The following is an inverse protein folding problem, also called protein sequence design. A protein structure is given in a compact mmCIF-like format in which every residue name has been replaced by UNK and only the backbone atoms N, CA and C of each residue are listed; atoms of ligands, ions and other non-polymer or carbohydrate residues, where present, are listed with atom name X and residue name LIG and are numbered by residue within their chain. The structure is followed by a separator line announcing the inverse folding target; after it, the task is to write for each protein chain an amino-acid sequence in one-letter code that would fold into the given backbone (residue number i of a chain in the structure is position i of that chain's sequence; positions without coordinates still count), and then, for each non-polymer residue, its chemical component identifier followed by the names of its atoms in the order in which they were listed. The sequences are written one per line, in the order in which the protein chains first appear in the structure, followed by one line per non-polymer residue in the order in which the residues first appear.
data_IF_433939769658
#
_entry.id   IF_433939769658
#
_cell.length_a   1.000
_cell.length_b   1.000
_cell.length_c   1.000
_cell.angle_alpha   90.00
_cell.angle_beta   90.00
_cell.angle_gamma   90.00
#
_symmetry.space_group_name_H-M   'P 1'
#
loop_
_entity.id
_entity.type
_entity.pdbx_description
1 polymer ?
#
# COMPACT_ATOMS: atom_id res chain seq x y z
N UNK A 1 -5.21 -11.19 12.56
CA UNK A 1 -5.77 -10.56 11.83
C UNK A 1 -7.06 -9.39 12.10
N UNK A 2 -7.13 -8.33 11.10
CA UNK A 2 -8.31 -7.08 11.88
C UNK A 2 -9.51 -7.49 12.41
N UNK A 3 -9.84 -6.68 13.69
CA UNK A 3 -10.91 -6.94 14.37
C UNK A 3 -12.05 -5.74 14.45
N UNK A 4 -12.73 -6.12 14.28
CA UNK A 4 -13.98 -5.24 14.46
C UNK A 4 -13.99 -4.42 15.85
N UNK A 5 -14.91 -3.46 15.73
CA UNK A 5 -14.85 -2.60 17.19
C UNK A 5 -15.28 -3.33 18.05
N UNK A 6 -16.42 -4.21 18.16
CA UNK A 6 -17.05 -4.88 19.11
C UNK A 6 -16.15 -6.48 19.29
N UNK A 7 -15.73 -6.83 18.34
CA UNK A 7 -14.90 -8.10 18.67
C UNK A 7 -13.24 -8.11 19.58
N UNK A 8 -12.95 -6.70 19.32
CA UNK A 8 -11.76 -6.05 19.85
C UNK A 8 -12.17 -5.67 21.54
N UNK A 9 -13.50 -5.58 21.57
CA UNK A 9 -13.73 -4.44 22.67
C UNK A 9 -14.12 -5.90 23.84
N UNK A 10 -14.96 -7.03 23.15
CA UNK A 10 -15.25 -8.23 23.89
C UNK A 10 -14.11 -8.69 24.53
N UNK A 11 -12.78 -9.04 23.20
CA UNK A 11 -11.53 -9.93 23.98
C UNK A 11 -11.14 -8.65 24.92
N UNK A 12 -10.83 -7.85 24.55
CA UNK A 12 -10.48 -6.89 25.74
C UNK A 12 -10.89 -6.82 26.95
N UNK A 13 -12.34 -7.06 26.85
CA UNK A 13 -13.05 -7.29 28.60
C UNK A 13 -12.75 -8.50 28.87
N UNK A 14 -12.64 -9.36 28.48
CA UNK A 14 -12.74 -10.92 28.28
C UNK A 14 -11.54 -11.63 28.85
N UNK A 15 -10.14 -11.15 28.48
CA UNK A 15 -8.85 -11.23 28.78
C UNK A 15 -8.53 -10.24 29.39
N UNK A 16 -8.78 -9.19 29.85
CA UNK A 16 -8.09 -7.74 30.76
C UNK A 16 -7.15 -7.14 30.19
N UNK A 17 -6.38 -7.68 28.83
CA UNK A 17 -5.75 -6.94 28.39
C UNK A 17 -5.34 -6.31 27.06
N UNK A 18 -4.84 -5.82 26.63
CA UNK A 18 -4.79 -4.94 25.83
C UNK A 18 -5.27 -5.66 24.11
N UNK A 19 -5.51 -5.28 23.44
CA UNK A 19 -5.50 -5.92 21.71
C UNK A 19 -5.82 -5.66 21.26
N UNK A 20 -4.46 -6.02 20.28
CA UNK A 20 -3.74 -5.36 19.42
C UNK A 20 -3.99 -6.11 18.29
N UNK A 21 -4.78 -5.44 17.21
CA UNK A 21 -4.71 -6.49 15.96
C UNK A 21 -3.83 -6.55 14.70
N UNK A 22 -3.75 -6.85 13.45
CA UNK A 22 -2.87 -6.88 12.71
C UNK A 22 -3.26 -4.69 11.87
N UNK A 23 -3.86 -4.33 11.97
CA UNK A 23 -4.58 -2.48 11.69
C UNK A 23 -3.05 -2.00 12.56
N UNK A 24 -3.32 -2.51 14.21
CA UNK A 24 -2.39 -1.58 15.37
C UNK A 24 -1.27 -1.82 15.04
N UNK A 25 -0.85 -3.00 14.91
CA UNK A 25 0.58 -3.51 14.76
C UNK A 25 1.25 -2.72 13.26
N UNK A 26 0.65 -2.85 12.04
CA UNK A 26 1.31 -2.35 11.52
C UNK A 26 1.46 -0.62 11.67
N UNK A 27 0.54 -0.13 11.92
CA UNK A 27 0.59 1.50 12.67
C UNK A 27 1.80 1.77 14.34
N UNK A 28 1.77 0.80 14.68
CA UNK A 28 3.00 1.13 15.55
C UNK A 28 4.86 0.88 14.92
N UNK A 29 4.64 -0.31 14.27
CA UNK A 29 6.26 -0.94 13.42
C UNK A 29 5.85 0.91 12.58
N UNK A 30 5.10 1.56 11.74
CA UNK A 30 4.80 2.43 11.02
C UNK A 30 5.47 3.88 11.87
N UNK A 31 4.87 3.90 13.30
CA UNK A 31 5.59 5.12 14.29
C UNK A 31 6.48 5.03 14.62
N UNK A 32 7.11 3.88 14.94
CA UNK A 32 8.56 3.69 15.29
C UNK A 32 9.42 4.14 14.33
N UNK A 33 8.73 3.72 12.95
CA UNK A 33 9.80 4.19 11.87
C UNK A 33 9.80 5.24 11.10
N UNK A 34 9.03 6.44 11.16
CA UNK A 34 8.30 7.57 10.66
C UNK A 34 9.40 8.86 10.59
N UNK A 35 10.10 9.29 10.06
CA UNK A 35 11.23 9.98 10.00
C UNK A 35 10.68 11.57 9.73
N UNK A 36 9.76 11.36 8.92
CA UNK A 36 9.20 12.46 8.27
C UNK A 36 7.83 13.14 8.88
N UNK A 37 7.54 14.59 9.34
CA UNK A 37 6.21 15.41 9.48
C UNK A 37 5.20 14.89 9.07
N UNK A 38 5.02 14.47 7.74
CA UNK A 38 4.26 14.14 6.96
C UNK A 38 4.02 12.93 7.34
N UNK A 39 4.82 12.11 7.43
CA UNK A 39 4.55 10.21 7.71
C UNK A 39 3.44 10.27 9.24
N UNK A 40 4.03 11.11 9.82
CA UNK A 40 4.28 11.16 11.46
C UNK A 40 2.51 11.76 11.85
N UNK A 41 1.97 12.82 10.74
CA UNK A 41 0.90 12.93 10.85
C UNK A 41 -0.15 12.12 10.20
N UNK A 42 0.49 11.33 8.94
CA UNK A 42 -0.31 10.19 8.51
C UNK A 42 -1.11 9.18 9.59
N UNK A 43 0.65 8.60 10.24
CA UNK A 43 0.10 8.15 10.97
C UNK A 43 -0.88 8.07 12.24
N UNK A 44 -0.81 9.40 12.96
CA UNK A 44 -1.41 10.18 13.45
C UNK A 44 -3.27 10.33 13.37
N UNK A 45 -3.59 10.51 11.70
CA UNK A 45 -5.02 10.69 11.55
C UNK A 45 -5.24 9.43 11.20
N UNK A 46 -4.54 7.95 10.96
CA UNK A 46 -5.04 6.89 11.04
C UNK A 46 -5.29 5.97 12.34
N UNK A 47 -4.45 6.47 13.28
CA UNK A 47 -5.07 6.20 14.73
C UNK A 47 -6.41 6.85 14.68
N UNK A 48 -6.41 8.28 15.20
CA UNK A 48 -7.50 8.93 15.12
C UNK A 48 -8.73 7.75 15.00
N UNK A 49 -8.66 8.30 13.35
CA UNK A 49 -9.71 7.73 12.56
C UNK A 49 -10.33 6.21 13.39
N UNK A 50 -9.72 5.36 13.60
CA UNK A 50 -9.34 3.75 14.18
C UNK A 50 -10.34 4.69 15.60
N UNK A 51 -9.80 5.19 16.26
CA UNK A 51 -10.09 5.55 17.44
C UNK A 51 -11.52 5.87 17.45
N UNK A 52 -11.70 6.79 16.28
CA UNK A 52 -13.41 7.95 16.11
C UNK A 52 -14.16 6.53 15.77
N UNK A 53 -13.66 5.61 15.19
CA UNK A 53 -14.70 4.08 14.72
C UNK A 53 -15.09 3.66 15.91
N UNK A 54 -13.86 3.01 17.07
CA UNK A 54 -14.89 2.94 18.10
C UNK A 54 -15.44 3.47 18.97
N UNK A 55 -14.80 4.63 18.91
CA UNK A 55 -15.84 5.70 20.11
C UNK A 55 -16.99 6.02 19.80
N UNK A 56 -17.47 5.76 18.22
CA UNK A 56 -18.94 5.08 17.98
C UNK A 56 -20.15 4.34 18.32
N UNK A 57 -19.02 3.21 18.13
CA UNK A 57 -19.51 1.70 18.68
C UNK A 57 -19.38 1.72 20.55
N UNK A 58 -18.86 2.59 20.89
CA UNK A 58 -18.98 2.76 22.36
C UNK A 58 -20.14 3.56 23.10
N UNK A 59 -20.37 5.10 22.06
CA UNK A 59 -21.86 5.41 21.89
C UNK A 59 -22.92 5.19 21.54
N UNK A 60 -23.16 4.12 20.96
CA UNK A 60 -23.75 3.09 20.22
C UNK A 60 -24.30 2.37 21.77
N UNK A 61 -23.51 1.39 22.21
CA UNK A 61 -23.91 0.72 23.26
C UNK A 61 -24.48 1.37 24.60
N UNK A 62 -23.48 2.64 24.65
CA UNK A 62 -24.04 3.96 25.56
C UNK A 62 -25.69 3.81 25.30
N UNK A 63 -25.96 4.29 24.51
CA UNK A 63 -27.37 4.67 24.10
C UNK A 63 -28.11 3.00 24.33
N UNK A 64 -27.87 2.39 23.90
CA UNK A 64 -28.91 1.16 23.93
C UNK A 64 -28.34 0.13 25.34
N UNK A 65 -28.63 1.34 26.72
CA UNK A 65 -28.34 0.69 27.84
C UNK A 65 -27.58 -0.48 27.99
N UNK A 66 -27.11 -0.80 27.26
CA UNK A 66 -26.07 -2.17 27.36
C UNK A 66 -24.33 -2.36 28.25
N UNK A 67 -24.22 -1.36 28.00
CA UNK A 67 -23.38 -0.72 29.30
C UNK A 67 -24.31 -0.10 31.03
N UNK A 68 -24.18 -0.49 31.53
CA UNK A 68 -24.79 -0.88 32.91
C UNK A 68 -23.34 -0.10 33.74
N UNK A 69 -23.43 0.83 34.08
CA UNK A 69 -22.60 1.62 35.28
C UNK A 69 -22.41 3.34 34.37
N UNK A 70 -23.08 3.43 33.23
CA UNK A 70 -22.40 4.59 32.60
C UNK A 70 -22.60 5.31 31.95
N UNK A 71 -24.25 5.78 33.22
CA UNK A 71 -25.11 6.97 33.05
C UNK A 71 -24.95 8.13 33.93
N UNK A 72 -24.85 9.43 33.27
CA UNK A 72 -24.47 10.52 33.55
C UNK A 72 -23.03 11.50 32.82
N UNK A 73 -22.16 11.21 33.69
CA UNK A 73 -21.29 11.86 33.20
C UNK A 73 -20.12 10.85 32.53
N UNK A 74 -20.24 9.65 31.98
CA UNK A 74 -19.59 8.69 31.03
C UNK A 74 -20.41 9.03 29.65
N UNK A 75 -21.82 8.75 29.18
CA UNK A 75 -21.83 9.22 27.89
C UNK A 75 -21.39 10.41 27.45
N UNK A 76 -21.73 11.85 28.68
CA UNK A 76 -21.02 13.20 28.09
C UNK A 76 -19.17 12.98 28.28
N UNK A 77 -18.39 12.45 28.68
CA UNK A 77 -17.40 11.95 28.36
C UNK A 77 -17.29 11.74 27.10
N UNK A 78 -17.63 10.72 26.70
CA UNK A 78 -17.64 10.16 25.25
C UNK A 78 -17.93 10.58 24.55
N UNK A 79 -18.73 11.49 24.05
CA UNK A 79 -19.63 12.82 23.70
C UNK A 79 -18.38 13.99 23.43
N UNK A 80 -17.64 14.45 24.47
CA UNK A 80 -16.96 15.46 24.28
C UNK A 80 -15.34 14.93 23.49
N UNK A 81 -15.28 13.63 24.07
CA UNK A 81 -13.83 12.98 23.10
C UNK A 81 -14.04 12.66 21.84
N UNK A 82 -15.38 12.12 21.67
CA UNK A 82 -15.40 12.09 20.45
C UNK A 82 -15.69 13.36 19.22
N UNK A 83 -16.52 14.57 19.48
CA UNK A 83 -16.02 16.06 19.54
C UNK A 83 -14.70 16.87 19.25
N UNK A 84 -13.81 16.05 20.19
CA UNK A 84 -12.49 16.29 20.66
C UNK A 84 -11.56 15.51 19.37
N UNK A 85 -11.48 14.35 19.47
CA UNK A 85 -11.09 13.39 18.21
C UNK A 85 -11.20 14.06 16.60
N UNK A 86 -12.54 14.65 16.47
CA UNK A 86 -13.21 15.19 15.20
C UNK A 86 -12.13 15.86 14.54
N UNK A 87 -12.18 16.95 15.59
CA UNK A 87 -11.79 18.32 15.55
C UNK A 87 -10.00 17.73 15.12
N UNK A 88 -9.05 17.20 16.01
CA UNK A 88 -8.19 16.96 15.59
C UNK A 88 -7.87 16.50 14.04
N UNK A 89 -8.63 15.57 14.28
CA UNK A 89 -8.56 14.80 12.58
C UNK A 89 -8.36 16.12 11.50
N UNK A 90 -9.69 16.91 11.49
CA UNK A 90 -9.69 18.36 10.68
C UNK A 90 -8.56 19.04 10.74
N UNK A 91 -7.72 19.32 11.68
CA UNK A 91 -6.50 19.84 11.83
C UNK A 91 -5.48 19.39 11.07
N UNK A 92 -5.23 17.87 11.17
CA UNK A 92 -4.33 16.92 10.54
C UNK A 92 -4.35 17.11 9.39
N UNK A 93 -6.01 16.75 8.91
CA UNK A 93 -6.04 16.88 7.31
C UNK A 93 -5.78 18.15 6.55
N UNK A 94 -6.16 19.76 7.34
CA UNK A 94 -5.26 20.74 6.80
C UNK A 94 -4.10 20.73 7.25
N UNK A 95 -3.23 20.67 7.87
CA UNK A 95 -2.06 20.47 8.03
C UNK A 95 -1.04 19.57 6.54
N UNK A 96 -1.91 18.36 6.28
CA UNK A 96 -1.47 17.32 5.57
C UNK A 96 -1.77 18.35 4.06
N UNK A 97 -3.13 18.50 3.71
CA UNK A 97 -3.20 19.84 2.41
C UNK A 97 -2.33 20.31 2.38
N UNK A 98 -1.43 21.33 3.19
CA UNK A 98 -0.34 22.46 3.09
C UNK A 98 0.55 21.79 2.55
N UNK A 99 1.30 20.43 3.53
CA UNK A 99 2.72 19.96 3.05
C UNK A 99 1.86 19.51 1.68
N UNK A 100 1.08 18.64 1.15
CA UNK A 100 1.09 18.58 -0.19
C UNK A 100 1.23 19.88 -1.60
N UNK A 101 0.25 20.84 -1.08
CA UNK A 101 0.88 21.80 -1.85
C UNK A 101 2.00 22.23 -1.90
N UNK A 102 2.93 22.21 -1.28
CA UNK A 102 4.06 22.55 -0.77
C UNK A 102 4.99 21.46 -1.38
N UNK A 103 4.62 20.10 -1.42
CA UNK A 103 5.32 19.27 -2.53
C UNK A 103 4.79 19.48 -3.91
N UNK A 104 3.67 19.58 -4.65
CA UNK A 104 3.20 20.10 -5.48
C UNK A 104 4.49 21.12 -6.32
N UNK A 105 4.31 22.26 -5.59
CA UNK A 105 5.70 23.07 -6.02
C UNK A 105 7.23 23.16 -5.96
N UNK A 106 7.87 22.08 -5.00
CA UNK A 106 8.82 21.50 -5.08
C UNK A 106 9.52 20.71 -6.40
N UNK A 107 8.11 19.83 -7.20
CA UNK A 107 7.95 19.15 -7.82
C UNK A 107 8.08 19.79 -9.19
N UNK A 108 7.21 20.54 -9.40
CA UNK A 108 6.92 21.54 -10.39
C UNK A 108 8.29 22.30 -10.58
N UNK A 109 8.87 22.99 -9.20
CA UNK A 109 10.33 23.49 -9.63
C UNK A 109 11.33 22.72 -10.71
N UNK A 110 11.22 21.11 -9.90
CA UNK A 110 12.03 20.15 -10.12
C UNK A 110 11.88 19.51 -11.45
N UNK A 111 10.67 19.24 -12.39
CA UNK A 111 10.08 19.35 -13.33
C UNK A 111 10.29 20.17 -14.91
N UNK A 112 10.40 21.59 -13.97
CA UNK A 112 10.57 22.80 -14.67
C UNK A 112 12.16 22.78 -15.34
N UNK A 113 13.32 21.99 -14.66
CA UNK A 113 14.20 21.86 -15.06
C UNK A 113 14.69 20.76 -15.91
N UNK A 114 13.77 20.25 -16.73
CA UNK A 114 14.31 19.45 -18.19
C UNK A 114 14.55 18.58 -17.85
N UNK A 115 14.60 17.58 -19.11
CA UNK A 115 15.30 16.42 -19.46
C UNK A 115 15.59 15.01 -18.31
N UNK A 116 14.99 15.10 -17.40
CA UNK A 116 15.16 14.30 -15.72
C UNK A 116 13.80 13.49 -16.19
N UNK A 117 14.24 11.98 -16.69
CA UNK A 117 13.49 11.00 -16.23
C UNK A 117 12.99 10.50 -14.31
N UNK A 118 12.20 9.80 -14.43
CA UNK A 118 11.93 9.49 -12.62
C UNK A 118 11.17 7.83 -13.06
N UNK A 119 11.62 7.37 -12.17
CA UNK A 119 11.40 5.37 -11.82
C UNK A 119 11.62 5.54 -10.56
N UNK A 120 9.88 4.52 -10.57
CA UNK A 120 10.03 4.63 -8.78
C UNK A 120 9.53 3.16 -9.02
N UNK A 121 10.23 2.43 -7.73
CA UNK A 121 10.34 1.33 -7.41
C UNK A 121 9.48 0.87 -6.36
N UNK A 122 8.53 -0.54 -6.31
CA UNK A 122 6.98 -0.70 -5.48
C UNK A 122 7.70 -1.98 -5.88
N UNK A 123 6.40 -2.47 -5.20
CA UNK A 123 6.24 -4.37 -4.69
C UNK A 123 6.46 -4.68 -3.35
N UNK A 124 6.48 -5.92 -2.64
CA UNK A 124 5.94 -6.11 -1.44
C UNK A 124 7.21 -5.95 -0.37
N UNK A 125 6.90 -6.00 0.94
CA UNK A 125 7.64 -6.05 1.74
C UNK A 125 8.81 -7.13 1.64
N UNK A 126 9.58 -7.00 2.25
CA UNK A 126 11.02 -8.45 1.92
C UNK A 126 11.37 -8.69 0.60
N UNK A 127 10.23 -7.94 -0.96
CA UNK A 127 11.13 -8.29 -2.18
C UNK A 127 12.63 -7.72 -2.60
N UNK A 128 13.11 -6.87 -1.51
CA UNK A 128 14.53 -6.31 -1.77
C UNK A 128 14.13 -4.91 -2.82
N UNK A 129 13.02 -3.81 -2.47
CA UNK A 129 13.03 -3.12 -3.33
C UNK A 129 14.75 -1.71 -2.62
N UNK A 130 14.79 -1.76 -1.65
CA UNK A 130 15.58 -0.69 -1.21
C UNK A 130 17.52 -1.73 -1.13
N UNK A 131 17.29 -3.35 -1.23
CA UNK A 131 18.92 -3.56 -1.83
C UNK A 131 18.79 -3.04 -3.50
N UNK A 132 17.97 -3.33 -4.11
CA UNK A 132 17.79 -3.03 -6.07
C UNK A 132 17.75 -1.36 -6.05
N UNK A 133 17.37 -0.30 -5.31
CA UNK A 133 17.53 0.79 -5.24
C UNK A 133 19.63 1.23 -4.84
N UNK A 134 19.79 0.51 -3.80
CA UNK A 134 21.63 0.87 -3.67
C UNK A 134 21.97 0.19 -4.55
N UNK A 135 21.56 -0.81 -5.39
CA UNK A 135 22.41 -1.51 -6.26
C UNK A 135 22.37 -0.48 -7.91
N UNK A 136 21.15 -0.14 -8.04
CA UNK A 136 20.48 0.89 -9.12
C UNK A 136 21.48 1.84 -8.99
N UNK A 137 21.67 2.80 -7.90
CA UNK A 137 22.06 3.75 -7.39
C UNK A 137 23.60 4.22 -6.96
N UNK A 138 23.91 3.03 -6.82
CA UNK A 138 25.31 3.40 -5.60
C UNK A 138 25.38 4.07 -4.36
N UNK A 139 23.87 3.72 -3.90
CA UNK A 139 23.86 4.56 -2.80
C UNK A 139 24.40 3.69 -1.38
N UNK A 140 25.16 3.89 -0.41
CA UNK A 140 25.91 3.25 0.42
C UNK A 140 25.27 3.53 1.80
N UNK A 141 23.93 3.10 1.70
CA UNK A 141 23.07 3.01 3.28
C UNK A 141 22.63 1.51 3.67
N UNK A 142 22.57 1.71 4.75
CA UNK A 142 22.00 0.70 5.36
C UNK A 142 20.51 -0.04 5.09
N UNK A 143 20.66 -1.37 4.76
CA UNK A 143 19.48 -1.93 4.33
C UNK A 143 18.54 -3.11 5.51
N UNK A 144 17.51 -2.14 5.92
CA UNK A 144 17.03 -3.39 7.24
C UNK A 144 16.27 -4.19 6.37
N UNK A 145 16.68 -5.64 7.13
CA UNK A 145 15.98 -6.92 6.27
C UNK A 145 14.35 -7.16 6.80
N UNK A 146 13.98 -5.95 7.97
CA UNK A 146 13.02 -6.10 8.12
C UNK A 146 11.74 -5.37 7.64
N UNK A 147 10.85 -5.95 7.56
CA UNK A 147 9.55 -5.79 7.40
C UNK A 147 9.45 -3.91 7.53
N UNK A 148 9.13 -3.38 6.48
CA UNK A 148 8.94 -1.96 6.63
C UNK A 148 10.07 -0.85 6.62
N UNK A 149 11.43 -1.04 6.06
CA UNK A 149 12.71 -0.71 6.15
C UNK A 149 12.24 0.65 5.67
N UNK A 150 12.03 0.99 4.72
CA UNK A 150 11.65 2.17 3.45
C UNK A 150 10.45 2.79 3.95
N UNK A 151 10.19 3.69 5.18
CA UNK A 151 8.73 4.48 5.31
C UNK A 151 8.79 5.91 4.34
N UNK A 152 9.68 6.56 4.21
CA UNK A 152 10.16 7.51 3.47
C UNK A 152 10.73 7.13 2.39
N UNK A 153 10.11 8.05 1.26
CA UNK A 153 10.66 8.05 -0.34
C UNK A 153 11.67 8.21 0.07
N UNK A 154 12.81 7.32 -0.52
CA UNK A 154 14.45 8.05 -0.83
C UNK A 154 14.77 8.46 -1.92
N UNK A 155 14.67 9.36 -2.78
CA UNK A 155 15.29 9.76 -3.84
C UNK A 155 16.67 9.80 -4.14
N UNK A 156 16.89 9.48 -4.92
CA UNK A 156 18.64 9.70 -5.92
C UNK A 156 18.70 9.80 -7.26
N UNK A 157 19.26 11.46 -7.64
CA UNK A 157 19.75 11.36 -8.84
C UNK A 157 21.11 10.57 -9.79
N UNK A 158 20.72 10.02 -10.35
CA UNK A 158 21.87 9.64 -11.33
C UNK A 158 21.55 9.42 -12.64
N UNK A 159 22.46 9.05 -13.49
CA UNK A 159 22.60 8.86 -15.02
C UNK A 159 23.01 7.04 -15.53
N UNK A 160 22.11 7.61 -16.28
CA UNK A 160 21.90 6.10 -17.05
C UNK A 160 22.54 6.28 -18.46
N UNK A 161 23.80 6.02 -19.15
CA UNK A 161 23.72 5.93 -20.23
C UNK A 161 23.38 7.50 -21.48
N UNK A 162 23.87 8.35 -20.41
CA UNK A 162 24.20 9.68 -20.46
C UNK A 162 22.36 10.49 -20.41
N UNK A 163 21.39 9.69 -20.28
CA UNK A 163 19.84 10.05 -19.30
C UNK A 163 20.19 10.12 -18.15
N UNK A 164 20.08 11.38 -17.72
CA UNK A 164 20.06 11.50 -15.81
C UNK A 164 18.32 11.52 -15.79
N UNK A 165 18.58 10.80 -14.62
CA UNK A 165 17.42 9.89 -13.97
C UNK A 165 16.99 10.05 -12.33
N UNK A 166 15.59 10.16 -12.14
CA UNK A 166 15.41 9.87 -10.53
C UNK A 166 14.97 8.80 -10.02
N UNK A 167 15.73 7.96 -9.46
CA UNK A 167 15.04 6.74 -9.02
C UNK A 167 14.58 7.29 -7.55
N UNK A 168 13.56 6.35 -7.26
CA UNK A 168 12.77 6.68 -5.85
C UNK A 168 12.69 5.49 -5.44
N UNK A 169 12.71 4.75 -3.56
CA UNK A 169 12.26 3.88 -3.15
C UNK A 169 11.22 3.99 -2.76
N UNK A 170 9.89 3.85 -3.00
CA UNK A 170 8.89 3.80 -1.87
C UNK A 170 8.40 2.80 -1.51
N UNK A 171 7.22 3.09 -0.69
CA UNK A 171 6.86 2.48 0.59
C UNK A 171 6.46 0.77 -0.25
N UNK A 172 6.91 -0.10 0.58
CA UNK A 172 6.45 -1.48 0.42
C UNK A 172 5.27 -1.69 0.43
N UNK A 173 4.07 -2.27 -0.66
CA UNK A 173 3.31 -3.23 -0.76
C UNK A 173 3.14 -3.84 0.81
N UNK A 174 2.12 -3.78 1.48
CA UNK A 174 1.45 -5.11 2.54
C UNK A 174 0.36 -5.99 1.73
N UNK A 175 0.50 -7.34 1.88
CA UNK A 175 -0.88 -7.61 1.81
C UNK A 175 -2.23 -6.70 2.62
N UNK A 176 -3.16 -6.75 1.65
CA UNK A 176 -4.33 -6.09 2.32
C UNK A 176 -3.92 -5.15 3.14
N UNK A 177 -3.26 -4.01 2.89
CA UNK A 177 -2.81 -2.49 3.20
C UNK A 177 -4.37 -2.37 3.90
N UNK A 178 -5.02 -1.92 4.81
CA UNK A 178 -6.76 -1.94 5.28
C UNK A 178 -6.90 -0.40 4.70
N UNK A 179 -7.92 -0.16 4.07
CA UNK A 179 -8.16 1.10 3.13
C UNK A 179 -8.35 2.26 3.76
N UNK A 180 -8.40 2.09 5.23
CA UNK A 180 -8.29 3.15 6.05
C UNK A 180 -6.29 3.60 6.07
N UNK A 181 -5.70 2.87 6.07
CA UNK A 181 -4.37 3.03 5.71
C UNK A 181 -4.11 3.84 4.36
N UNK A 182 -4.73 3.26 3.38
CA UNK A 182 -4.18 3.82 2.33
C UNK A 182 -4.37 5.20 2.01
N UNK A 183 -4.88 5.72 2.65
CA UNK A 183 -5.45 7.22 2.71
C UNK A 183 -4.17 8.19 3.39
N UNK A 184 -3.50 7.10 4.15
CA UNK A 184 -2.31 7.51 5.02
C UNK A 184 -1.30 7.80 3.75
N UNK A 185 -1.24 6.69 3.04
CA UNK A 185 0.42 6.23 2.14
C UNK A 185 -0.24 6.57 0.54
N UNK A 186 -1.51 7.14 0.38
CA UNK A 186 -1.74 7.64 -1.53
C UNK A 186 -1.09 8.68 -1.49
N UNK A 187 -0.58 9.70 -0.59
CA UNK A 187 0.21 10.92 -0.86
C UNK A 187 1.58 10.53 -0.87
N UNK A 188 2.48 9.01 -0.44
CA UNK A 188 3.25 8.54 -0.29
C UNK A 188 3.63 8.12 -1.85
N UNK A 189 2.59 7.39 -2.06
CA UNK A 189 2.04 6.42 -3.49
C UNK A 189 1.79 7.15 -4.51
N UNK A 190 1.30 8.37 -4.44
CA UNK A 190 0.89 9.84 -5.13
C UNK A 190 2.34 9.50 -6.48
N UNK A 191 3.68 9.57 -5.65
CA UNK A 191 4.90 9.92 -6.21
C UNK A 191 4.91 8.64 -7.45
N UNK A 192 4.53 7.56 -7.16
CA UNK A 192 4.83 6.41 -8.20
C UNK A 192 3.63 6.66 -9.47
N UNK A 193 2.32 7.15 -9.27
CA UNK A 193 1.70 8.25 -10.23
C UNK A 193 2.46 8.96 -11.28
N UNK A 194 3.28 10.01 -10.90
CA UNK A 194 4.32 10.98 -11.26
C UNK A 194 5.44 9.83 -11.84
N UNK A 195 5.82 8.59 -11.88
CA UNK A 195 6.57 7.99 -12.72
C UNK A 195 6.48 7.89 -13.67
N UNK A 196 7.48 8.22 -15.18
CA UNK A 196 7.62 7.68 -16.00
C UNK A 196 7.33 6.08 -16.25
N UNK A 197 8.47 5.49 -15.27
CA UNK A 197 8.25 4.32 -15.85
C UNK A 197 8.47 3.53 -13.71
N UNK A 198 7.83 2.39 -13.85
CA UNK A 198 6.88 2.04 -12.73
C UNK A 198 8.15 0.31 -12.63
N UNK A 199 8.99 0.07 -11.88
CA UNK A 199 9.68 -1.15 -11.11
C UNK A 199 8.93 -1.99 -10.35
N UNK A 200 8.04 -3.21 -10.46
CA UNK A 200 7.45 -3.49 -9.53
C UNK A 200 8.24 -4.95 -9.52
N UNK A 201 9.13 -4.57 -8.02
CA UNK A 201 9.78 -5.81 -7.99
C UNK A 201 9.01 -6.90 -6.92
N UNK A 202 9.14 -8.09 -7.39
CA UNK A 202 8.25 -8.72 -6.57
C UNK A 202 9.77 -10.02 -6.33
N UNK A 203 9.54 -11.20 -5.40
CA UNK A 203 10.27 -11.94 -4.36
C UNK A 203 10.49 -13.46 -5.58
N UNK A 204 11.55 -13.89 -6.44
CA UNK A 204 11.31 -15.27 -6.91
C UNK A 204 11.52 -16.17 -6.17
N UNK A 205 12.05 -15.98 -4.94
CA UNK A 205 12.46 -17.32 -3.80
C UNK A 205 10.91 -17.83 -3.19
N UNK A 206 9.72 -17.02 -3.46
CA UNK A 206 8.70 -17.34 -2.91
C UNK A 206 8.14 -18.73 -3.47
N UNK A 207 6.65 -19.12 -2.79
CA UNK A 207 5.86 -20.44 -3.43
C UNK A 207 5.25 -19.93 -4.75
N UNK A 208 5.20 -20.24 -5.76
CA UNK A 208 4.37 -19.74 -7.24
C UNK A 208 3.33 -19.24 -7.15
N UNK A 209 2.27 -19.78 -6.13
CA UNK A 209 0.66 -19.36 -5.51
C UNK A 209 0.76 -17.46 -4.76
N UNK A 210 2.03 -17.85 -4.09
CA UNK A 210 2.14 -16.05 -3.80
C UNK A 210 3.04 -15.52 -4.13
N UNK A 211 3.57 -15.61 -5.00
CA UNK A 211 4.13 -14.87 -6.34
C UNK A 211 2.83 -14.54 -7.19
N UNK A 212 1.81 -15.33 -7.71
CA UNK A 212 1.17 -15.57 -8.18
C UNK A 212 -0.40 -13.93 -7.89
N UNK A 213 -0.03 -14.56 -6.28
CA UNK A 213 -1.12 -13.65 -5.44
C UNK A 213 -0.87 -11.81 -4.81
N UNK A 214 0.72 -11.98 -4.93
CA UNK A 214 0.80 -10.61 -4.41
C UNK A 214 1.14 -9.52 -5.76
N UNK A 215 1.45 -10.42 -6.98
CA UNK A 215 1.38 -9.63 -8.37
C UNK A 215 -0.18 -9.32 -8.83
N UNK A 216 -0.90 -10.20 -8.63
CA UNK A 216 -2.07 -9.48 -9.03
C UNK A 216 -2.73 -8.27 -8.01
N UNK A 217 -2.22 -8.62 -7.04
CA UNK A 217 -2.74 -7.45 -5.48
C UNK A 217 -1.76 -6.21 -5.70
N UNK A 218 -0.50 -6.14 -6.24
CA UNK A 218 0.08 -4.92 -6.81
C UNK A 218 -0.55 -4.34 -7.41
N UNK A 219 -0.59 -5.26 -9.39
CA UNK A 219 -1.27 -4.38 -10.05
C UNK A 219 -2.65 -3.73 -9.65
N UNK A 220 -3.23 -4.64 -8.96
CA UNK A 220 -4.62 -4.21 -8.70
C UNK A 220 -4.49 -2.27 -7.74
N UNK A 221 -3.25 -2.68 -7.26
CA UNK A 221 -3.28 -1.15 -6.40
C UNK A 221 -3.14 -0.08 -7.71
N UNK A 222 -1.71 -0.88 -8.35
CA UNK A 222 -1.67 0.22 -9.43
C UNK A 222 -2.12 0.98 -10.16
N UNK A 223 -3.52 0.15 -10.60
CA UNK A 223 -4.51 0.28 -11.36
C UNK A 223 -5.49 1.22 -10.91
N UNK A 224 -5.63 1.35 -9.47
CA UNK A 224 -6.43 1.93 -8.75
C UNK A 224 -6.07 2.97 -8.68
N UNK A 225 -4.89 3.39 -8.28
CA UNK A 225 -4.02 4.85 -8.77
C UNK A 225 -3.73 5.60 -9.77
N UNK A 226 -4.26 4.78 -11.37
CA UNK A 226 -4.01 5.42 -12.49
C UNK A 226 -2.99 5.67 -12.92
N UNK A 227 -1.93 4.35 -12.79
CA UNK A 227 -0.64 3.89 -13.11
C UNK A 227 -1.38 2.90 -14.28
N UNK A 228 -1.19 3.16 -15.54
CA UNK A 228 -0.86 2.55 -16.64
C UNK A 228 -0.03 1.14 -16.66
N UNK A 229 -0.51 0.06 -17.54
CA UNK A 229 0.24 -1.32 -17.40
C UNK A 229 1.39 -1.16 -17.90
N UNK A 230 1.22 -0.46 -19.38
CA UNK A 230 2.32 0.16 -20.11
C UNK A 230 3.50 0.94 -19.40
N UNK A 231 3.45 1.18 -18.34
CA UNK A 231 4.86 2.05 -17.93
C UNK A 231 5.03 0.83 -16.25
N UNK A 232 4.86 -0.44 -16.42
CA UNK A 232 5.36 -1.02 -15.60
C UNK A 232 6.11 -2.02 -16.07
N UNK A 233 7.14 -2.01 -15.27
CA UNK A 233 8.01 -3.42 -15.68
C UNK A 233 8.03 -4.11 -14.23
N UNK A 234 8.32 -5.35 -14.94
CA UNK A 234 8.40 -6.51 -13.61
C UNK A 234 10.05 -6.55 -13.16
N UNK A 235 10.45 -6.88 -11.88
CA UNK A 235 11.39 -7.33 -11.47
C UNK A 235 11.30 -8.23 -10.45
N UNK A 236 11.98 -9.59 -10.98
CA UNK A 236 11.70 -10.89 -10.65
C UNK A 236 13.25 -10.79 -9.59
N UNK A 237 13.12 -10.28 -8.35
CA UNK A 237 14.47 -10.14 -7.92
C UNK A 237 14.54 -11.43 -6.41
N UNK A 238 15.81 -12.07 -5.87
CA UNK A 238 16.37 -13.03 -5.56
C UNK A 238 16.06 -14.08 -6.32
N UNK A 239 16.20 -14.37 -7.70
CA UNK A 239 16.96 -15.38 -8.43
C UNK A 239 18.49 -16.12 -8.18
N UNK A 240 19.39 -15.73 -7.12
CA UNK A 240 20.49 -16.48 -6.75
C UNK A 240 19.80 -17.21 -6.10
N UNK A 241 18.49 -17.30 -5.02
CA UNK A 241 18.14 -18.50 -4.76
C UNK A 241 17.32 -19.77 -4.47
N UNK A 242 16.93 -19.47 -5.72
CA UNK A 242 16.04 -20.08 -7.06
C UNK A 242 16.71 -21.43 -7.42
N UNK A 243 16.44 -22.62 -6.70
CA UNK A 243 17.34 -23.61 -6.57
C UNK A 243 17.09 -24.31 -8.46
N UNK A 244 16.17 -24.17 -9.14
CA UNK A 244 15.61 -24.88 -10.29
C UNK A 244 15.42 -23.65 -11.25
N UNK A 245 16.02 -23.91 -12.90
CA UNK A 245 15.46 -22.89 -13.83
C UNK A 245 14.07 -22.95 -13.98
N UNK A 246 13.63 -24.11 -13.94
CA UNK A 246 12.10 -24.60 -14.81
C UNK A 246 11.22 -23.59 -13.21
N UNK A 247 11.60 -23.63 -11.86
CA UNK A 247 10.53 -22.73 -11.29
C UNK A 247 10.95 -21.42 -11.70
N UNK A 248 12.05 -20.81 -12.10
CA UNK A 248 12.43 -19.74 -12.21
C UNK A 248 11.49 -19.31 -13.43
N UNK A 249 11.28 -19.80 -14.47
CA UNK A 249 10.76 -19.79 -15.59
C UNK A 249 9.17 -20.05 -15.71
N UNK A 250 8.81 -20.44 -14.94
CA UNK A 250 7.23 -20.38 -14.13
C UNK A 250 7.15 -19.18 -13.84
N UNK A 251 7.81 -19.34 -12.59
CA UNK A 251 7.75 -17.66 -12.17
C UNK A 251 7.75 -16.44 -12.15
N UNK A 252 8.75 -16.39 -13.97
CA UNK A 252 8.44 -15.54 -14.57
C UNK A 252 7.60 -15.19 -15.82
N UNK A 253 7.03 -16.22 -16.30
CA UNK A 253 5.78 -16.76 -17.05
C UNK A 253 4.91 -16.51 -16.14
N UNK A 254 4.14 -16.25 -14.85
CA UNK A 254 3.51 -15.44 -14.45
C UNK A 254 3.24 -14.00 -14.46
N UNK A 255 4.17 -13.14 -14.31
CA UNK A 255 3.99 -11.71 -14.55
C UNK A 255 4.25 -11.54 -16.02
N UNK A 256 4.73 -12.21 -17.17
CA UNK A 256 4.19 -12.15 -18.79
C UNK A 256 3.15 -12.56 -18.68
N UNK A 257 2.11 -13.62 -18.50
CA UNK A 257 0.85 -13.84 -18.46
C UNK A 257 -0.44 -12.66 -17.87
N UNK A 258 0.37 -12.03 -17.21
CA UNK A 258 -0.34 -10.71 -16.94
C UNK A 258 -0.17 -9.61 -17.62
N UNK A 259 1.02 -9.91 -18.56
CA UNK A 259 0.83 -8.80 -19.93
C UNK A 259 2.60 -7.71 -19.34
N UNK A 260 3.29 -8.13 -18.35
CA UNK A 260 4.39 -7.21 -18.38
C UNK A 260 5.36 -7.75 -18.86
N UNK A 261 6.26 -6.94 -19.15
CA UNK A 261 7.65 -7.41 -19.23
C UNK A 261 8.62 -7.45 -18.33
N UNK A 262 9.12 -8.79 -17.85
CA UNK A 262 9.73 -9.19 -16.67
C UNK A 262 11.56 -9.07 -17.02
N UNK A 263 12.13 -8.72 -16.02
CA UNK A 263 13.68 -8.78 -15.67
C UNK A 263 13.61 -9.65 -14.67
N UNK A 264 14.77 -10.55 -14.40
CA UNK A 264 14.97 -11.63 -13.44
C UNK A 264 16.30 -10.73 -13.07
N UNK A 265 16.42 -10.77 -11.83
CA UNK A 265 17.61 -10.34 -10.99
C UNK A 265 18.02 -10.44 -9.69
N UNK A 266 19.27 -10.54 -8.95
CA UNK A 266 19.65 -10.95 -7.94
C UNK A 266 20.40 -9.25 -7.59
N UNK A 267 19.81 -8.37 -7.33
CA UNK A 267 19.59 -7.28 -6.18
C UNK A 267 20.99 -7.54 -5.79
N UNK A 268 20.77 -8.32 -4.94
CA UNK A 268 22.42 -8.34 -3.64
C UNK A 268 23.59 -8.71 -4.38
N UNK A 269 23.53 -9.87 -5.31
CA UNK A 269 24.68 -10.00 -6.15
C UNK A 269 25.13 -9.40 -7.42
N UNK A 270 24.34 -8.91 -8.21
CA UNK A 270 24.63 -7.67 -8.42
C UNK A 270 24.15 -8.91 -10.12
N UNK A 271 23.57 -9.88 -10.36
CA UNK A 271 23.08 -10.82 -11.45
C UNK A 271 21.81 -9.95 -12.06
N UNK A 272 21.76 -9.91 -13.59
CA UNK A 272 20.98 -8.89 -14.50
C UNK A 272 20.60 -7.53 -14.28
N UNK A 273 21.42 -6.76 -13.49
CA UNK A 273 21.59 -5.34 -13.75
C UNK A 273 21.50 -5.09 -14.83
N UNK A 274 22.74 -5.45 -15.69
CA UNK A 274 22.99 -4.75 -16.70
C UNK A 274 21.78 -4.57 -17.64
N UNK A 275 21.19 -6.35 -17.76
CA UNK A 275 19.49 -5.92 -18.57
C UNK A 275 18.70 -5.21 -18.07
N UNK A 276 18.52 -5.15 -16.76
CA UNK A 276 17.42 -4.43 -16.19
C UNK A 276 17.91 -2.79 -16.89
N UNK A 277 18.89 -2.30 -16.14
CA UNK A 277 19.31 -1.50 -16.79
C UNK A 277 18.93 -0.60 -17.98
N UNK A 278 19.71 -1.37 -19.43
CA UNK A 278 19.29 -1.55 -20.99
C UNK A 278 17.64 -1.46 -20.57
N UNK A 279 17.07 -2.51 -20.33
CA UNK A 279 15.17 -2.65 -20.25
C UNK A 279 14.66 -1.12 -19.36
N UNK A 280 15.25 -0.64 -18.44
CA UNK A 280 14.85 0.67 -18.19
C UNK A 280 14.96 1.97 -19.43
N UNK A 281 15.89 2.13 -19.78
CA UNK A 281 16.15 2.90 -20.94
C UNK A 281 15.75 2.54 -22.17
N UNK A 282 15.15 1.16 -22.87
CA UNK A 282 14.39 1.08 -23.91
C UNK A 282 12.84 1.21 -23.00
N UNK A 283 12.85 1.34 -22.06
CA UNK A 283 11.15 1.88 -21.54
C UNK A 283 10.55 2.72 -20.84
N UNK A 284 11.60 3.68 -21.11
CA UNK A 284 11.63 5.40 -20.78
C UNK A 284 11.10 5.74 -22.31
N UNK A 285 10.31 7.11 -21.84
CA UNK A 285 9.70 7.86 -23.32
C UNK A 285 10.41 8.29 -24.20
N UNK A 286 10.53 8.33 -25.39
CA UNK A 286 11.41 8.73 -26.04
C UNK A 286 11.79 10.53 -25.70
N UNK A 287 11.37 11.27 -25.16
CA UNK A 287 11.38 12.39 -24.82
C UNK A 287 11.19 12.66 -23.07
N UNK A 288 11.52 12.97 -22.20
CA UNK A 288 11.10 13.03 -21.08
C UNK A 288 10.14 14.38 -20.87
N UNK A 289 8.78 13.74 -20.79
CA UNK A 289 7.42 15.13 -20.66
C UNK A 289 8.09 16.34 -20.34
N UNK A 290 7.07 17.26 -20.85
CA UNK A 290 7.23 18.45 -19.87
C UNK A 290 5.96 18.15 -18.97
N UNK A 291 6.66 18.08 -17.70
CA UNK A 291 5.33 17.72 -16.86
C UNK A 291 5.09 19.18 -15.97
N UNK A 292 3.80 19.47 -16.54
CA UNK A 292 2.73 20.82 -16.28
C UNK A 292 2.00 19.80 -15.06
N UNK A 293 2.12 20.35 -13.99
CA UNK A 293 0.99 20.38 -12.44
C UNK A 293 0.56 18.85 -12.13
N UNK A 294 1.00 18.50 -11.29
CA UNK A 294 1.00 17.54 -10.10
C UNK A 294 -0.29 17.28 -9.61
N UNK A 295 -1.10 18.61 -9.22
CA UNK A 295 -2.34 18.74 -8.52
C UNK A 295 -3.50 18.11 -9.18
N UNK A 296 -3.57 17.40 -10.77
CA UNK A 296 -5.24 17.54 -11.38
C UNK A 296 -5.18 15.99 -11.02
N UNK A 297 -4.57 14.63 -10.95
CA UNK A 297 -4.47 13.59 -11.09
C UNK A 297 -5.25 13.04 -9.42
N UNK A 298 -3.76 13.57 -8.83
CA UNK A 298 -4.18 13.24 -6.80
C UNK A 298 -5.55 14.16 -6.71
N UNK A 299 -6.13 15.13 -7.11
CA UNK A 299 -7.47 15.59 -7.32
C UNK A 299 -8.69 14.76 -7.62
N UNK A 300 -8.43 14.42 -9.12
CA UNK A 300 -9.03 13.64 -10.04
C UNK A 300 -9.86 12.37 -8.99
N UNK A 301 -9.05 11.96 -7.69
CA UNK A 301 -8.97 10.56 -7.24
C UNK A 301 -9.72 10.77 -6.57
N UNK A 302 -9.44 11.96 -5.25
CA UNK A 302 -10.43 12.23 -3.83
C UNK A 302 -11.68 12.52 -4.48
N UNK A 303 -12.51 12.87 -5.42
CA UNK A 303 -13.13 12.73 -6.07
C UNK A 303 -14.16 11.63 -6.66
N UNK A 304 -13.46 10.39 -6.81
CA UNK A 304 -14.44 9.46 -7.38
C UNK A 304 -14.38 8.24 -6.27
N UNK A 305 -13.65 8.63 -4.73
CA UNK A 305 -13.51 7.61 -3.90
C UNK A 305 -14.86 7.87 -2.64
N UNK A 306 -15.27 9.24 -2.74
CA UNK A 306 -16.87 9.44 -1.79
C UNK A 306 -17.59 8.61 -1.80
N UNK A 307 -17.96 7.70 -2.88
CA UNK A 307 -18.78 6.41 -3.16
C UNK A 307 -18.62 4.98 -3.39
N UNK A 308 -17.32 4.75 -3.55
CA UNK A 308 -17.04 2.90 -3.76
C UNK A 308 -16.27 2.45 -2.51
N UNK A 309 -17.06 2.02 -1.27
CA UNK A 309 -16.80 1.64 -0.06
C UNK A 309 -17.86 0.53 -0.59
N UNK A 310 -17.38 -1.02 -1.15
CA UNK A 310 -17.28 -2.26 -0.68
C UNK A 310 -16.90 -3.50 -1.94
N UNK A 311 -16.06 -4.18 -1.39
CA UNK A 311 -15.75 -5.33 -1.79
C UNK A 311 -15.01 -6.10 -1.19
N UNK A 312 -14.41 -6.25 0.01
CA UNK A 312 -13.75 -7.23 0.04
C UNK A 312 -14.79 -8.41 1.42
N UNK A 313 -15.01 -9.59 1.21
CA UNK A 313 -15.95 -10.31 1.99
C UNK A 313 -16.96 -11.41 0.93
N UNK A 314 -16.16 -12.75 0.40
CA UNK A 314 -16.81 -13.97 0.89
C UNK A 314 -16.13 -14.90 -0.61
N UNK A 315 -15.20 -15.51 -0.02
CA UNK A 315 -14.66 -16.76 -0.63
C UNK A 315 -14.19 -18.06 0.33
N UNK A 316 -15.34 -17.90 1.36
CA UNK A 316 -15.59 -19.35 2.02
C UNK A 316 -16.68 -19.74 2.19
N UNK A 317 -17.43 -20.51 1.62
CA UNK A 317 -18.45 -21.32 1.84
C UNK A 317 -18.94 -22.29 0.48
N UNK A 318 -17.84 -23.64 1.03
CA UNK A 318 -18.08 -24.77 -0.07
C UNK A 318 -18.38 -26.05 0.81
N UNK A 319 -19.37 -26.61 0.59
CA UNK A 319 -19.77 -28.12 1.11
C UNK A 319 -20.95 -27.66 2.28
N UNK A 320 -22.03 -27.82 2.22
CA UNK A 320 -22.72 -29.01 2.81
C UNK A 320 -24.20 -29.13 1.72
N UNK A 321 -24.86 -30.29 2.01
CA UNK A 321 -25.35 -31.11 0.83
C UNK A 321 -27.06 -30.74 0.69
N UNK A 322 -27.43 -31.28 -0.85
CA UNK A 322 -28.82 -31.14 -0.84
C UNK A 322 -29.93 -32.10 -0.31
N UNK A 323 -30.82 -31.61 0.31
CA UNK A 323 -32.01 -32.79 0.75
C UNK A 323 -33.09 -32.37 -0.62
N UNK A 324 -32.87 -33.44 -1.34
CA UNK A 324 -33.96 -34.23 -1.97
C UNK A 324 -35.20 -33.40 -2.11
N UNK A 325 -35.65 -33.67 -3.32
CA UNK A 325 -37.25 -32.46 -3.74
C UNK A 325 -38.36 -33.67 -2.80
N UNK A 326 -38.98 -32.90 -2.18
CA UNK A 326 -40.20 -33.01 -1.70
C UNK A 326 -41.57 -33.35 -3.09
N UNK A 327 -41.87 -34.90 -3.07
CA UNK A 327 -42.83 -35.12 -3.84
C UNK A 327 -44.42 -35.13 -3.31
N UNK A 328 -45.41 -34.38 -3.80
CA UNK A 328 -46.51 -33.94 -3.74
C UNK A 328 -47.42 -35.52 -3.32
N UNK A 329 -48.05 -36.15 -2.26
CA UNK A 329 -49.13 -37.29 -3.01
C UNK A 329 -50.44 -36.39 -3.48
N UNK A 330 -50.88 -37.16 -3.92
CA UNK A 330 -52.23 -36.74 -5.00
C UNK A 330 -53.26 -37.30 -3.67
N UNK A 331 -54.26 -36.62 -3.57
CA UNK A 331 -55.35 -36.62 -2.57
C UNK A 331 -56.56 -37.60 -3.70
N UNK A 332 -56.42 -38.92 -2.92
CA UNK A 332 -57.94 -39.52 -3.88
C UNK A 332 -58.55 -40.44 -2.79
N UNK A 333 -59.99 -40.28 -2.58
CA UNK A 333 -60.85 -41.06 -1.67
C UNK A 333 -60.83 -40.29 -0.22
#
# INVERSE_FOLDING_TARGET
NELKPHQAYSLAKELGVEVIDRFDLILEIFAKRAGSREAKLQIELAKLRRELSFARERLRLAKLGELHGYMGAGEYAIEVYYKHVKRRIAKIERELAKLRALKGVRWERRSLEGGLYYVALTGYTGAGKTTLFHALTGYNGYVDGKPFATLSTKLKRIELDGKPLVVSDTVGFIDCLPPQLLDAFYTTLGEIVLADLVLLVYDASEELVEVERKLAASLSVLQSLGVSKARVLAVANKVDIVENGDALREKLAVASGKGLDVVPVSALRGLGLAELKKKILERLPASAPARVAASRAAERYALTQGAAGANCGSSEKAGEGEPGARSRPEARA
#
